data_IF_954609260669
#
_entry.id   IF_954609260669
#
_cell.length_a   1.000
_cell.length_b   1.000
_cell.length_c   1.000
_cell.angle_alpha   90.00
_cell.angle_beta   90.00
_cell.angle_gamma   90.00
#
_symmetry.space_group_name_H-M   'P 1'
#
loop_
_entity.id
_entity.type
_entity.pdbx_description
1 polymer ?
#
# COMPACT_ATOMS: atom_id res chain seq x y z
N UNK A 1 8.77 -6.53 -18.53
CA UNK A 1 9.24 -7.47 -18.00
C UNK A 1 9.52 -6.82 -16.51
N UNK A 2 9.22 -7.50 -15.32
CA UNK A 2 9.14 -7.28 -13.92
C UNK A 2 10.20 -6.21 -13.29
N UNK A 3 10.38 -4.94 -13.17
CA UNK A 3 11.25 -4.47 -12.63
C UNK A 3 11.78 -3.83 -11.47
N UNK A 4 10.97 -4.67 -10.74
CA UNK A 4 10.99 -4.79 -8.98
C UNK A 4 10.98 -6.21 -8.22
N UNK A 5 10.89 -6.20 -6.94
CA UNK A 5 11.06 -7.11 -6.06
C UNK A 5 10.06 -7.60 -5.35
N UNK A 6 9.26 -8.13 -4.92
CA UNK A 6 8.09 -8.31 -3.59
C UNK A 6 8.00 -9.46 -3.14
N UNK A 7 7.98 -9.39 -2.17
CA UNK A 7 8.37 -10.25 -0.65
C UNK A 7 7.08 -10.31 -0.04
N UNK A 8 6.13 -11.26 0.41
CA UNK A 8 5.17 -11.46 1.13
C UNK A 8 5.05 -12.05 2.25
N UNK A 9 5.59 -11.72 2.99
CA UNK A 9 5.70 -12.59 4.43
C UNK A 9 3.90 -12.69 5.41
N UNK A 10 3.44 -13.74 5.59
CA UNK A 10 2.23 -14.04 6.54
C UNK A 10 3.02 -14.49 7.93
N UNK A 11 2.95 -13.59 8.94
CA UNK A 11 3.23 -14.10 10.50
C UNK A 11 1.89 -13.98 11.31
N UNK A 12 0.57 -14.63 10.58
CA UNK A 12 -0.23 -15.03 11.35
C UNK A 12 -1.00 -14.10 11.93
N UNK A 13 -1.26 -12.86 11.58
CA UNK A 13 -1.60 -11.80 12.01
C UNK A 13 -1.92 -10.50 11.02
N UNK A 14 -0.89 -10.07 9.85
CA UNK A 14 -0.94 -9.77 8.84
C UNK A 14 0.00 -9.85 7.93
N UNK A 15 -0.16 -9.32 6.82
CA UNK A 15 1.00 -9.71 5.11
C UNK A 15 1.68 -8.45 5.84
N UNK A 16 3.06 -9.07 5.15
CA UNK A 16 3.88 -7.75 5.02
C UNK A 16 4.66 -7.90 3.81
N UNK A 17 3.96 -7.20 3.01
CA UNK A 17 4.73 -6.72 1.26
C UNK A 17 5.70 -5.89 1.64
N UNK A 18 7.01 -6.19 1.23
CA UNK A 18 8.09 -5.51 0.85
C UNK A 18 8.37 -5.39 -0.37
N UNK A 19 8.36 -4.50 -1.18
CA UNK A 19 8.73 -3.65 -2.92
C UNK A 19 10.03 -3.02 -2.73
N UNK A 20 10.89 -3.49 -3.38
CA UNK A 20 11.96 -2.45 -3.87
C UNK A 20 11.98 -2.72 -5.59
N UNK A 21 12.83 -1.81 -5.91
CA UNK A 21 12.64 -1.46 -7.64
C UNK A 21 12.01 -0.07 -8.58
N UNK A 22 11.65 -0.13 -9.27
CA UNK A 22 11.13 1.26 -10.29
C UNK A 22 10.33 1.64 -9.59
N UNK A 23 9.83 3.28 -9.18
CA UNK A 23 8.65 3.44 -9.02
C UNK A 23 7.95 4.24 -10.59
N UNK A 24 6.97 3.16 -11.14
CA UNK A 24 6.40 3.35 -12.36
C UNK A 24 4.78 2.95 -12.20
N UNK A 25 4.09 3.58 -12.88
CA UNK A 25 2.37 2.97 -13.05
C UNK A 25 2.47 1.73 -12.88
N UNK A 26 3.02 0.92 -13.79
CA UNK A 26 2.80 -0.53 -14.34
C UNK A 26 3.35 -1.08 -12.81
N UNK A 27 4.51 -0.89 -12.46
CA UNK A 27 4.84 -0.91 -11.27
C UNK A 27 3.71 -1.42 -10.23
N UNK A 28 3.72 -0.42 -10.12
CA UNK A 28 2.67 -0.13 -8.63
C UNK A 28 1.18 -0.48 -8.89
N UNK A 29 0.85 -0.51 -10.13
CA UNK A 29 -0.29 -1.54 -10.40
C UNK A 29 -0.33 -3.19 -10.31
N UNK A 30 0.48 -3.92 -10.73
CA UNK A 30 1.08 -4.92 -11.05
C UNK A 30 1.03 -5.55 -9.52
N UNK A 31 2.29 -4.67 -8.46
CA UNK A 31 2.21 -5.16 -7.30
C UNK A 31 0.95 -5.62 -6.00
N UNK A 32 -0.10 -4.29 -6.75
CA UNK A 32 -0.88 -4.01 -5.56
C UNK A 32 -1.75 -5.23 -6.08
N UNK A 33 -1.91 -5.76 -7.40
CA UNK A 33 -2.57 -7.29 -7.70
C UNK A 33 -2.19 -8.00 -7.08
N UNK A 34 -0.77 -8.33 -6.91
CA UNK A 34 0.13 -9.43 -6.37
C UNK A 34 -0.22 -9.68 -5.01
N UNK A 35 -0.64 -8.20 -4.49
CA UNK A 35 -0.69 -8.05 -2.55
C UNK A 35 -2.24 -8.42 -2.39
N UNK A 36 -3.32 -7.99 -3.25
CA UNK A 36 -4.55 -8.39 -3.10
C UNK A 36 -4.78 -10.14 -3.77
N UNK A 37 -3.98 -10.69 -4.15
CA UNK A 37 -4.06 -12.26 -4.11
C UNK A 37 -3.35 -13.07 -3.23
N UNK A 38 -2.48 -12.28 -2.60
CA UNK A 38 -1.99 -12.73 -1.21
C UNK A 38 -2.75 -13.09 -0.21
N UNK A 39 -3.72 -11.64 -0.04
CA UNK A 39 -4.94 -11.26 1.27
C UNK A 39 -5.05 -12.62 1.05
N UNK A 40 -6.30 -13.02 -0.49
CA UNK A 40 -7.03 -13.82 -0.79
C UNK A 40 -6.33 -15.30 -0.33
N UNK A 41 -5.35 -15.70 -0.56
CA UNK A 41 -5.18 -17.10 -0.33
C UNK A 41 -4.44 -17.04 1.05
N UNK A 42 -3.45 -16.11 1.47
CA UNK A 42 -3.95 -16.47 3.37
C UNK A 42 -5.24 -16.07 4.32
N UNK A 43 -6.11 -15.72 3.60
CA UNK A 43 -7.29 -14.96 4.10
C UNK A 43 -7.33 -13.66 5.10
N UNK A 44 -6.50 -13.26 5.04
CA UNK A 44 -5.75 -11.67 5.65
C UNK A 44 -6.15 -10.67 5.09
N UNK A 45 -7.05 -9.49 5.84
CA UNK A 45 -7.40 -8.44 5.39
C UNK A 45 -6.61 -7.36 6.23
N UNK A 46 -5.63 -7.71 6.78
CA UNK A 46 -4.67 -6.91 7.62
C UNK A 46 -3.13 -7.09 6.60
N UNK A 47 -2.83 -5.34 6.02
CA UNK A 47 -1.52 -5.12 5.01
C UNK A 47 -0.73 -4.57 5.64
N UNK A 48 0.54 -4.72 5.56
CA UNK A 48 2.16 -4.05 5.81
C UNK A 48 2.30 -3.79 4.33
N UNK A 49 2.11 -2.44 3.79
CA UNK A 49 3.06 -2.50 2.49
C UNK A 49 4.43 -2.07 2.94
N UNK A 50 5.53 -2.34 2.84
CA UNK A 50 6.74 -1.29 2.83
C UNK A 50 7.54 -1.14 1.64
N UNK A 51 7.44 -0.04 0.98
CA UNK A 51 8.27 0.15 -0.10
C UNK A 51 9.29 1.42 -0.22
N UNK A 52 10.35 0.52 -1.10
CA UNK A 52 11.15 1.39 -1.26
C UNK A 52 11.46 1.34 -2.63
N UNK A 53 10.63 1.76 -3.75
CA UNK A 53 10.71 2.08 -5.15
C UNK A 53 11.69 3.59 -5.42
N UNK A 54 12.53 3.51 -6.33
CA UNK A 54 13.31 4.02 -6.84
C UNK A 54 13.23 5.29 -8.16
N UNK A 55 12.73 6.36 -8.53
CA UNK A 55 12.84 6.82 -9.12
C UNK A 55 11.78 8.00 -9.34
N UNK A 56 11.43 9.26 -10.04
CA UNK A 56 10.42 10.18 -9.37
C UNK A 56 9.42 9.67 -9.00
N UNK A 57 8.89 10.30 -8.45
CA UNK A 57 7.21 9.79 -8.10
C UNK A 57 6.37 9.68 -8.78
N UNK A 58 4.77 8.93 -8.58
CA UNK A 58 4.04 9.02 -9.48
C UNK A 58 3.61 10.50 -9.00
N UNK A 59 3.03 11.22 -10.68
CA UNK A 59 1.91 11.96 -10.96
C UNK A 59 0.70 12.08 -10.19
N UNK A 60 0.20 13.45 -9.66
CA UNK A 60 -1.16 13.18 -9.53
C UNK A 60 -2.31 12.28 -9.96
N UNK A 61 -2.40 12.29 -11.32
CA UNK A 61 -2.86 11.36 -12.29
C UNK A 61 -2.75 10.03 -11.67
N UNK A 62 -1.74 9.13 -12.27
CA UNK A 62 -1.04 8.24 -11.96
C UNK A 62 -1.37 7.85 -10.82
N UNK A 63 -1.19 8.61 -9.94
CA UNK A 63 -2.01 7.96 -8.69
C UNK A 63 -3.26 8.17 -8.62
N UNK A 64 -4.31 8.59 -8.88
CA UNK A 64 -5.57 8.49 -8.63
C UNK A 64 -5.84 7.39 -9.93
N UNK A 65 -4.93 6.72 -10.69
CA UNK A 65 -5.70 6.27 -11.73
C UNK A 65 -5.04 4.96 -10.91
N UNK A 66 -4.21 4.34 -10.02
CA UNK A 66 -3.77 3.91 -8.73
C UNK A 66 -5.21 3.27 -8.04
N UNK A 67 -5.52 4.38 -7.35
CA UNK A 67 -7.00 4.11 -6.64
C UNK A 67 -7.76 3.78 -7.23
N UNK A 68 -8.08 4.41 -8.55
CA UNK A 68 -9.46 3.82 -9.43
C UNK A 68 -9.16 2.26 -9.32
N UNK A 69 -7.94 2.07 -9.87
CA UNK A 69 -7.76 0.46 -10.25
C UNK A 69 -8.11 -0.80 -9.30
N UNK A 70 -7.61 -0.19 -7.88
CA UNK A 70 -7.41 -1.09 -6.43
C UNK A 70 -8.80 -0.64 -5.70
N UNK A 71 -9.45 0.33 -5.20
CA UNK A 71 -10.16 0.58 -4.68
C UNK A 71 -11.56 -0.49 -4.00
N UNK A 72 -12.18 -0.93 -5.36
CA UNK A 72 -13.43 -2.15 -5.45
C UNK A 72 -12.55 -3.26 -4.74
N UNK A 73 -11.22 -3.30 -4.99
CA UNK A 73 -10.84 -4.82 -4.35
C UNK A 73 -10.98 -4.69 -2.97
N UNK A 74 -9.81 -3.57 -3.07
CA UNK A 74 -9.75 -3.35 -1.57
C UNK A 74 -11.10 -3.54 -0.52
N UNK A 75 -12.01 -2.65 -1.03
CA UNK A 75 -13.19 -2.84 -0.29
C UNK A 75 -13.94 -4.09 -0.04
N UNK A 76 -13.83 -5.03 -1.13
CA UNK A 76 -14.29 -6.18 -1.36
C UNK A 76 -13.51 -7.18 -0.26
N UNK A 77 -12.46 -7.11 -0.21
CA UNK A 77 -11.53 -7.43 0.70
C UNK A 77 -11.91 -7.25 2.08
N UNK A 78 -12.44 -6.00 2.15
CA UNK A 78 -12.16 -5.23 3.65
C UNK A 78 -10.92 -5.10 4.12
N UNK A 79 -9.73 -5.17 3.32
CA UNK A 79 -8.54 -4.42 3.72
C UNK A 79 -8.29 -3.24 4.40
N UNK A 80 -7.36 -3.69 5.18
CA UNK A 80 -6.59 -2.66 5.99
C UNK A 80 -5.16 -2.41 5.96
N UNK A 81 -4.81 -1.51 5.15
CA UNK A 81 -3.75 -1.07 4.87
C UNK A 81 -2.86 0.13 5.77
N UNK A 82 -1.50 -0.50 6.38
CA UNK A 82 -0.53 0.79 6.62
C UNK A 82 0.65 0.71 5.36
N UNK A 83 0.71 1.77 5.14
CA UNK A 83 1.59 1.73 4.21
C UNK A 83 2.91 2.57 4.35
N UNK A 84 4.34 2.26 4.20
CA UNK A 84 5.05 3.11 4.81
C UNK A 84 6.09 3.19 3.39
N UNK A 85 6.40 4.22 3.39
CA UNK A 85 7.39 4.77 1.84
C UNK A 85 8.40 5.05 2.50
N UNK A 86 9.56 3.93 2.68
CA UNK A 86 10.84 4.11 2.96
C UNK A 86 12.02 5.41 2.04
N UNK A 87 11.53 6.18 1.02
CA UNK A 87 11.49 7.25 0.25
C UNK A 87 11.45 8.38 0.19
N UNK A 88 11.42 9.02 1.78
CA UNK A 88 10.76 10.39 2.54
C UNK A 88 10.69 11.72 1.81
N UNK A 89 12.03 11.62 1.39
CA UNK A 89 12.33 12.52 0.68
C UNK A 89 11.48 13.45 -0.31
N UNK A 90 11.35 12.72 -1.37
CA UNK A 90 10.00 13.32 -2.52
C UNK A 90 8.72 12.88 -2.49
N UNK A 91 8.55 12.21 -1.46
CA UNK A 91 7.41 11.50 -1.22
C UNK A 91 6.15 12.27 -0.51
N UNK A 92 6.48 13.52 0.41
CA UNK A 92 5.39 13.95 1.38
C UNK A 92 4.38 14.60 0.68
N UNK A 93 4.07 15.21 -0.33
CA UNK A 93 3.33 15.97 -1.38
C UNK A 93 2.37 15.09 -1.67
N UNK A 94 2.93 14.21 -2.66
CA UNK A 94 2.02 13.08 -3.39
C UNK A 94 1.41 12.52 -2.65
N UNK A 95 2.04 11.83 -1.35
CA UNK A 95 1.31 10.66 -0.65
C UNK A 95 0.28 11.41 -0.01
N UNK A 96 0.38 12.36 0.66
CA UNK A 96 -0.78 12.90 1.53
C UNK A 96 -2.33 12.88 0.60
N UNK A 97 -2.09 13.48 -0.86
CA UNK A 97 -3.03 13.10 -1.60
C UNK A 97 -3.68 12.20 -2.21
N UNK A 98 -2.50 11.10 -2.22
CA UNK A 98 -3.36 9.46 -2.30
C UNK A 98 -3.91 8.93 -1.19
N UNK A 99 -3.60 9.56 0.18
CA UNK A 99 -4.53 9.15 1.02
C UNK A 99 -5.54 9.15 1.14
N UNK A 100 -5.93 10.96 1.20
CA UNK A 100 -7.21 11.73 1.27
C UNK A 100 -8.58 11.09 0.06
N UNK A 101 -7.90 10.64 -1.11
CA UNK A 101 -8.70 10.35 -2.56
C UNK A 101 -9.18 8.77 -1.97
N UNK A 102 -8.21 8.31 -0.95
CA UNK A 102 -8.48 6.69 -0.72
C UNK A 102 -9.39 6.67 0.11
N UNK A 103 -9.28 7.67 1.01
CA UNK A 103 -10.60 7.87 1.96
C UNK A 103 -11.91 8.23 1.94
N UNK A 104 -11.77 8.96 0.78
CA UNK A 104 -13.03 9.69 -0.23
C UNK A 104 -13.43 7.84 -0.85
N UNK A 105 -12.77 7.16 -0.92
CA UNK A 105 -13.72 5.62 -1.82
C UNK A 105 -13.47 4.76 -0.30
N UNK A 106 -13.28 5.26 0.55
CA UNK A 106 -13.89 4.17 2.01
C UNK A 106 -12.85 3.09 1.91
N UNK A 107 -11.52 2.93 1.18
CA UNK A 107 -10.71 2.50 1.53
C UNK A 107 -9.84 2.83 3.10
N UNK A 108 -9.53 1.64 3.53
CA UNK A 108 -8.81 1.94 5.03
C UNK A 108 -7.36 1.91 4.85
N UNK A 109 -6.61 3.16 4.42
CA UNK A 109 -5.11 2.98 4.20
C UNK A 109 -5.16 4.10 5.37
N UNK A 110 -3.37 3.98 6.28
CA UNK A 110 -3.03 5.01 6.78
C UNK A 110 -1.20 4.88 6.33
N UNK A 111 -0.64 6.09 6.41
CA UNK A 111 0.63 6.26 6.09
C UNK A 111 1.26 6.33 7.15
N UNK A 112 2.15 6.28 7.20
CA UNK A 112 3.57 5.91 8.36
C UNK A 112 5.20 6.16 8.31
N UNK A 113 5.65 6.97 8.65
CA UNK A 113 7.23 7.81 8.40
C UNK A 113 8.07 5.92 8.77
N UNK A 114 7.34 4.82 9.53
CA UNK A 114 8.00 3.46 9.89
C UNK A 114 7.75 2.60 10.06
N UNK A 115 7.77 1.45 9.97
CA UNK A 115 7.10 0.17 9.98
C UNK A 115 6.98 0.07 11.77
N UNK A 116 7.48 0.62 12.47
CA UNK A 116 7.24 0.03 13.79
C UNK A 116 5.57 0.73 14.24
N UNK A 117 5.37 1.80 13.67
CA UNK A 117 4.06 2.55 14.30
C UNK A 117 2.67 1.95 13.30
N UNK A 118 3.60 1.58 12.07
CA UNK A 118 2.47 1.04 10.96
C UNK A 118 1.84 -0.21 11.87
N UNK A 119 2.74 -1.13 11.99
CA UNK A 119 2.51 -2.12 12.82
C UNK A 119 1.48 -1.99 14.27
N UNK A 120 1.83 -0.91 14.87
CA UNK A 120 1.43 -0.87 16.17
C UNK A 120 -0.61 -0.63 15.49
N UNK A 121 -0.46 0.19 14.89
CA UNK A 121 -1.96 0.79 14.12
C UNK A 121 -2.44 -0.32 13.82
N UNK A 122 -2.01 -1.19 13.09
CA UNK A 122 -2.47 -2.15 11.92
C UNK A 122 -3.03 -3.34 13.10
N UNK A 123 -2.57 -3.72 14.66
CA UNK A 123 -2.52 -4.47 15.16
C UNK A 123 -3.54 -3.80 16.94
N UNK A 124 -3.87 -2.34 16.26
CA UNK A 124 -4.94 -1.75 17.15
C UNK A 124 -6.35 -1.93 16.73
N UNK A 125 -7.35 -1.41 17.06
CA UNK A 125 -8.49 -1.29 16.93
C UNK A 125 -9.17 -0.07 16.61
N UNK A 126 -8.04 0.68 16.14
CA UNK A 126 -8.41 2.40 15.87
C UNK A 126 -8.69 2.06 14.48
N UNK A 127 -9.25 3.03 13.62
CA UNK A 127 -9.49 2.97 12.61
C UNK A 127 -8.25 4.62 11.40
N UNK A 128 -8.08 4.43 10.34
CA UNK A 128 -7.76 5.41 9.60
C UNK A 128 -9.20 6.56 9.95
N UNK A 129 -9.03 7.54 10.66
CA UNK A 129 -9.91 8.46 11.04
C UNK A 129 -9.59 9.70 9.94
#
# INVERSE_FOLDING_TARGET
MKKYTLTIDFNGKYLHATISGQNTLENVLQFFDEVYDACLKYQCNTLLIEENLTGPNLNTFEVFEVILKNFQRALLLNVRIAYVDLNTEQSKRGVKFAENLAHIRGVNVRLFDNTQEAVHWLLSNERSV
#
